data_IF_761523172161
#
_entry.id   IF_761523172161
#
_cell.length_a   1.000
_cell.length_b   1.000
_cell.length_c   1.000
_cell.angle_alpha   90.00
_cell.angle_beta   90.00
_cell.angle_gamma   90.00
#
_symmetry.space_group_name_H-M   'P 1'
#
loop_
_entity.id
_entity.type
_entity.pdbx_description
1 polymer ?
#
# COMPACT_ATOMS: atom_id res chain seq x y z
N UNK A 1 -15.05 -2.08 -10.15
CA UNK A 1 -15.54 -0.41 -10.45
C UNK A 1 -15.61 0.19 -9.10
N UNK A 2 -16.62 -0.03 -8.19
CA UNK A 2 -16.73 0.80 -6.97
C UNK A 2 -15.33 0.77 -5.96
N UNK A 3 -14.28 -0.19 -5.77
CA UNK A 3 -13.09 -0.16 -5.65
C UNK A 3 -12.18 1.73 -5.72
N UNK A 4 -12.40 1.85 -6.87
CA UNK A 4 -11.87 3.21 -7.15
C UNK A 4 -12.44 4.38 -6.43
N UNK A 5 -14.14 4.43 -5.94
CA UNK A 5 -14.78 5.44 -5.27
C UNK A 5 -14.26 4.95 -3.62
N UNK A 6 -13.78 3.89 -3.77
CA UNK A 6 -13.47 3.80 -2.27
C UNK A 6 -12.08 3.78 -1.81
N UNK A 7 -11.07 4.13 -2.81
CA UNK A 7 -9.72 4.11 -2.48
C UNK A 7 -9.21 5.77 -1.67
N UNK A 8 -10.40 7.24 -1.92
CA UNK A 8 -10.37 7.88 -1.34
C UNK A 8 -10.31 7.83 0.12
N UNK A 9 -11.20 6.81 0.53
CA UNK A 9 -11.37 6.49 2.32
C UNK A 9 -10.23 5.93 2.15
N UNK A 10 -9.83 4.96 1.71
CA UNK A 10 -8.52 3.82 2.26
C UNK A 10 -7.29 4.65 2.61
N UNK A 11 -6.88 5.78 1.70
CA UNK A 11 -5.64 7.09 1.61
C UNK A 11 -5.76 7.45 3.15
N UNK A 12 -7.36 7.47 3.53
CA UNK A 12 -7.64 8.46 4.92
C UNK A 12 -7.49 7.73 6.28
N UNK A 13 -7.78 6.36 5.48
CA UNK A 13 -7.73 5.60 6.63
C UNK A 13 -5.81 4.97 7.18
N UNK A 14 -5.22 4.89 5.73
CA UNK A 14 -3.88 4.49 5.68
C UNK A 14 -2.97 5.26 6.22
N UNK A 15 -3.25 6.63 6.21
CA UNK A 15 -2.96 8.19 6.50
C UNK A 15 -3.06 8.21 8.25
N UNK A 16 -4.44 8.24 8.69
CA UNK A 16 -4.52 8.16 10.25
C UNK A 16 -3.71 7.05 10.82
N UNK A 17 -3.60 5.69 10.19
CA UNK A 17 -2.81 5.01 10.96
C UNK A 17 -1.03 4.85 10.86
N UNK A 18 -0.63 5.74 10.01
CA UNK A 18 0.22 6.19 10.25
C UNK A 18 0.77 7.29 11.21
N UNK A 19 -0.33 8.10 10.72
CA UNK A 19 -0.05 9.47 12.02
C UNK A 19 -0.13 8.78 13.41
N UNK A 20 -1.47 7.54 13.88
CA UNK A 20 -0.81 7.29 15.35
C UNK A 20 0.05 6.27 15.41
N UNK A 21 0.74 5.72 14.21
CA UNK A 21 2.33 5.65 14.75
C UNK A 21 3.17 6.15 15.73
N UNK A 22 2.72 7.52 15.45
CA UNK A 22 3.86 8.50 15.69
C UNK A 22 3.83 8.56 17.25
N UNK A 23 2.31 8.03 18.21
CA UNK A 23 2.54 8.39 19.51
C UNK A 23 3.40 6.97 20.11
N UNK A 24 3.72 5.88 19.63
CA UNK A 24 4.46 4.86 19.51
C UNK A 24 6.04 4.50 19.22
N UNK A 25 6.39 5.32 18.04
CA UNK A 25 7.66 5.63 17.50
C UNK A 25 8.46 6.53 18.60
N UNK A 26 9.84 5.70 18.49
CA UNK A 26 10.95 6.42 19.78
C UNK A 26 11.87 6.47 19.02
N UNK A 27 12.61 7.36 19.54
CA UNK A 27 14.42 7.82 19.45
C UNK A 27 15.21 6.59 19.48
N UNK A 28 16.05 6.33 18.31
CA UNK A 28 16.61 7.74 17.76
C UNK A 28 16.04 7.39 16.11
N UNK A 29 15.16 6.08 15.94
CA UNK A 29 15.51 6.15 14.54
C UNK A 29 14.10 6.14 13.75
N UNK A 30 13.06 6.11 15.03
CA UNK A 30 11.77 6.09 14.65
C UNK A 30 11.30 5.05 13.50
N UNK A 31 12.28 4.08 14.26
CA UNK A 31 11.65 2.66 13.00
C UNK A 31 9.90 2.55 12.77
N UNK A 32 9.73 2.55 13.86
CA UNK A 32 7.85 2.38 14.03
C UNK A 32 6.87 3.31 12.71
N UNK A 33 7.33 4.52 12.75
CA UNK A 33 6.56 5.53 11.47
C UNK A 33 7.22 5.03 10.03
N UNK A 34 8.27 4.82 9.96
CA UNK A 34 8.94 4.78 8.64
C UNK A 34 8.34 3.13 8.08
N UNK A 35 8.39 2.27 8.86
CA UNK A 35 7.69 0.73 8.68
C UNK A 35 6.17 0.98 7.98
N UNK A 36 5.20 1.47 9.21
CA UNK A 36 4.23 1.89 9.17
C UNK A 36 3.83 2.20 7.89
N UNK A 37 4.10 3.64 7.52
CA UNK A 37 4.27 3.81 6.10
C UNK A 37 4.76 3.07 5.05
N UNK A 38 5.45 1.96 5.07
CA UNK A 38 6.11 1.59 3.87
C UNK A 38 4.94 0.75 3.76
N UNK A 39 4.17 0.18 4.72
CA UNK A 39 3.48 -0.80 4.86
C UNK A 39 1.85 -0.44 4.17
N UNK A 40 1.84 0.45 4.86
CA UNK A 40 0.31 1.31 4.20
C UNK A 40 0.52 1.84 2.73
N UNK A 41 1.64 2.68 2.37
CA UNK A 41 2.08 2.42 0.88
C UNK A 41 2.01 1.67 -0.22
N UNK A 42 2.56 0.57 0.27
CA UNK A 42 2.55 -0.98 0.30
C UNK A 42 1.27 -1.39 -0.59
N UNK A 43 0.23 -1.51 0.31
CA UNK A 43 -1.21 -1.44 0.78
C UNK A 43 -2.05 -0.67 -0.21
N UNK A 44 -1.85 0.26 -0.33
CA UNK A 44 -2.28 1.42 -1.46
C UNK A 44 -1.87 1.03 -2.64
N UNK A 45 -0.93 1.02 -2.82
CA UNK A 45 -0.42 0.88 -4.43
C UNK A 45 -0.63 -0.48 -4.87
N UNK A 46 -0.72 -1.78 -4.45
CA UNK A 46 -1.10 -3.26 -4.20
C UNK A 46 -2.83 -2.79 -4.94
N UNK A 47 -3.32 -2.38 -4.26
CA UNK A 47 -4.71 -2.27 -4.62
C UNK A 47 -5.40 -1.11 -5.59
N UNK A 48 -4.01 -0.17 -6.01
CA UNK A 48 -4.62 0.93 -7.20
C UNK A 48 -3.94 0.28 -8.41
N UNK A 49 -3.16 -0.71 -8.37
CA UNK A 49 -2.47 -2.01 -9.33
C UNK A 49 -4.27 -2.53 -9.86
N UNK A 50 -4.44 -3.30 -8.70
CA UNK A 50 -5.25 -3.93 -8.65
C UNK A 50 -6.90 -3.08 -9.21
N UNK A 51 -6.95 -2.01 -9.18
CA UNK A 51 -8.13 -1.40 -9.24
C UNK A 51 -7.70 -0.85 -11.18
N UNK A 52 -6.19 -0.84 -11.41
CA UNK A 52 -5.81 -0.47 -13.09
C UNK A 52 -6.49 -1.55 -13.97
N UNK A 53 -5.92 -2.77 -12.91
CA UNK A 53 -5.78 -3.99 -14.06
C UNK A 53 -7.48 -4.36 -14.30
N UNK A 54 -8.27 -4.30 -13.16
CA UNK A 54 -10.14 -4.14 -13.43
C UNK A 54 -10.41 -3.30 -14.35
N UNK A 55 -10.13 -1.96 -14.50
CA UNK A 55 -10.14 -1.08 -15.64
C UNK A 55 -10.04 -1.58 -17.28
N UNK A 56 -8.88 -2.03 -17.16
CA UNK A 56 -7.99 -2.56 -18.52
C UNK A 56 -9.08 -3.53 -18.82
N UNK A 57 -9.37 -4.20 -18.61
CA UNK A 57 -10.35 -5.24 -18.22
C UNK A 57 -11.50 -4.74 -19.01
N UNK A 58 -11.83 -4.49 -18.78
CA UNK A 58 -13.39 -3.52 -18.82
C UNK A 58 -13.22 -2.53 -19.71
N UNK A 59 -12.08 -1.97 -20.49
CA UNK A 59 -12.08 -0.76 -21.01
C UNK A 59 -11.26 -1.42 -22.33
N UNK A 60 -11.02 -1.06 -23.33
CA UNK A 60 -9.90 -1.67 -24.77
C UNK A 60 -8.34 -1.04 -24.11
N UNK A 61 -8.22 -0.69 -22.98
CA UNK A 61 -6.82 0.47 -22.95
C UNK A 61 -6.28 -1.03 -22.88
N UNK A 62 -4.64 -0.71 -23.22
CA UNK A 62 -3.84 -1.95 -23.03
C UNK A 62 -2.52 -1.84 -21.75
N UNK A 63 -3.31 -3.47 -21.42
CA UNK A 63 -2.36 -3.33 -20.19
C UNK A 63 -1.17 -3.01 -19.94
N UNK A 64 -0.06 -3.18 -20.88
CA UNK A 64 1.18 -2.88 -20.85
C UNK A 64 1.83 -1.79 -20.36
N UNK A 65 1.02 -0.97 -20.29
CA UNK A 65 1.80 0.72 -19.74
C UNK A 65 1.56 0.07 -18.32
N UNK A 66 0.75 -0.66 -17.22
CA UNK A 66 0.61 -1.00 -15.85
C UNK A 66 1.75 -1.80 -15.19
N UNK A 67 2.14 -2.71 -16.43
CA UNK A 67 3.07 -3.70 -16.04
C UNK A 67 4.60 -3.28 -15.86
N UNK A 68 4.48 -1.38 -16.10
CA UNK A 68 5.69 -0.81 -15.38
C UNK A 68 5.82 -0.04 -14.31
N UNK A 69 4.52 -0.40 -13.78
CA UNK A 69 4.55 0.05 -12.62
C UNK A 69 4.11 -0.77 -11.80
N UNK A 70 3.99 -1.86 -11.98
CA UNK A 70 4.05 -3.07 -11.00
C UNK A 70 5.37 -3.95 -10.76
N UNK A 71 5.79 -3.00 -9.26
CA UNK A 71 6.93 -3.33 -8.94
C UNK A 71 6.95 -4.22 -7.62
N UNK A 72 7.04 -5.73 -7.66
CA UNK A 72 7.41 -6.21 -7.14
C UNK A 72 7.64 -6.54 -5.51
N UNK A 73 8.86 -5.09 -5.63
CA UNK A 73 8.90 -4.49 -4.69
C UNK A 73 7.51 -4.06 -3.03
N UNK A 74 6.45 -3.56 -3.70
CA UNK A 74 5.06 -3.67 -3.07
C UNK A 74 4.79 -5.18 -2.13
N UNK A 75 4.55 -5.97 -2.94
CA UNK A 75 4.16 -7.55 -2.27
C UNK A 75 5.47 -7.68 -1.55
N UNK A 76 6.83 -7.78 -1.68
CA UNK A 76 7.92 -8.13 -0.80
C UNK A 76 8.27 -7.10 0.43
N UNK A 77 7.35 -5.63 0.80
CA UNK A 77 7.90 -4.88 1.54
C UNK A 77 6.53 -5.28 2.33
N UNK A 78 5.30 -5.35 1.88
CA UNK A 78 3.83 -6.01 2.63
C UNK A 78 4.42 -7.09 3.07
N UNK A 79 4.97 -8.19 2.76
CA UNK A 79 5.25 -9.98 3.15
C UNK A 79 6.35 -9.37 4.31
N UNK A 80 7.51 -8.84 3.98
CA UNK A 80 8.54 -8.54 4.79
C UNK A 80 7.89 -8.15 6.15
N UNK A 81 7.50 -7.23 5.83
CA UNK A 81 6.63 -6.19 7.03
C UNK A 81 5.58 -7.38 8.18
N UNK A 82 5.06 -8.09 7.54
CA UNK A 82 3.95 -8.87 8.25
C UNK A 82 4.65 -10.36 8.65
N UNK A 83 5.62 -11.00 8.22
CA UNK A 83 6.83 -11.58 8.69
C UNK A 83 7.18 -10.89 10.06
N UNK A 84 7.92 -9.74 10.28
CA UNK A 84 8.46 -9.22 11.17
C UNK A 84 7.45 -8.89 12.13
N UNK A 85 6.08 -8.96 11.81
CA UNK A 85 4.92 -8.96 12.91
C UNK A 85 4.87 -10.27 13.56
N UNK A 86 4.58 -10.92 13.08
CA UNK A 86 4.24 -12.47 13.09
C UNK A 86 5.41 -13.00 14.28
N UNK A 87 6.39 -12.42 14.15
CA UNK A 87 7.76 -13.29 15.11
C UNK A 87 7.67 -12.72 16.24
N UNK A 88 7.08 -11.53 16.86
CA UNK A 88 6.44 -11.09 17.91
C UNK A 88 5.09 -11.34 18.41
#
# INVERSE_FOLDING_TARGET
MYKILVLPIKIKQAIKLIDSTIEIASPPDYEEIFEERQYQYALLGIEALDIVSSLCECSDIPQKEIFEWNSPRLNETKEKIESNRKKY
#
